data_IF_224347913526
#
_entry.id   IF_224347913526
#
_cell.length_a   1.000
_cell.length_b   1.000
_cell.length_c   1.000
_cell.angle_alpha   90.00
_cell.angle_beta   90.00
_cell.angle_gamma   90.00
#
_symmetry.space_group_name_H-M   'P 1'
#
loop_
_entity.id
_entity.type
_entity.pdbx_description
1 polymer ?
#
# COMPACT_ATOMS: atom_id res chain seq x y z
N UNK A 1 -2.53 -7.39 32.54
CA UNK A 1 -1.09 -7.18 31.99
C UNK A 1 -1.26 -5.92 31.28
N UNK A 2 -0.53 -4.97 32.47
CA UNK A 2 0.25 -3.24 31.79
C UNK A 2 0.92 -3.90 30.68
N UNK A 3 0.80 -3.32 29.28
CA UNK A 3 2.13 -3.72 28.52
C UNK A 3 2.71 -2.36 28.84
N UNK A 4 4.03 -2.22 29.68
CA UNK A 4 4.83 -1.64 29.58
C UNK A 4 5.32 -0.98 28.36
N UNK A 5 5.06 0.66 28.36
CA UNK A 5 5.47 0.95 27.11
C UNK A 5 6.99 0.71 26.47
N UNK A 6 6.93 0.18 25.78
CA UNK A 6 8.15 -0.60 24.74
C UNK A 6 8.35 0.02 23.47
N UNK A 7 10.10 0.16 22.91
CA UNK A 7 10.27 1.29 21.91
C UNK A 7 11.25 0.09 21.01
N UNK A 8 10.73 -0.02 19.85
CA UNK A 8 11.68 -0.46 18.75
C UNK A 8 12.66 0.45 17.69
N UNK A 9 13.88 0.26 17.91
CA UNK A 9 14.35 1.87 16.71
C UNK A 9 15.53 1.34 16.52
N UNK A 10 16.23 1.47 14.90
CA UNK A 10 17.29 0.67 14.52
C UNK A 10 17.58 1.73 13.06
N UNK A 11 18.36 1.89 13.00
CA UNK A 11 19.09 2.46 11.58
C UNK A 11 19.19 1.53 10.78
N UNK A 12 19.37 1.53 8.92
CA UNK A 12 19.08 0.50 8.03
C UNK A 12 20.42 0.95 6.95
N UNK A 13 20.72 -0.41 6.64
CA UNK A 13 21.67 -0.19 5.52
C UNK A 13 21.03 0.01 4.14
N UNK A 14 20.92 1.47 3.91
CA UNK A 14 20.35 1.82 2.49
C UNK A 14 21.28 0.66 0.92
N UNK A 15 20.41 0.67 0.49
CA UNK A 15 20.86 -0.03 -1.09
C UNK A 15 21.49 0.50 -2.36
N UNK A 16 21.23 2.29 -2.04
CA UNK A 16 21.68 3.33 -2.92
C UNK A 16 21.80 4.72 -1.65
N UNK A 17 22.42 5.86 -2.26
CA UNK A 17 22.49 6.76 -1.55
C UNK A 17 20.80 7.48 -1.39
N UNK A 18 20.86 8.23 -0.66
CA UNK A 18 20.15 9.34 0.32
C UNK A 18 19.84 10.09 -0.96
N UNK A 19 18.75 10.76 -1.23
CA UNK A 19 19.16 11.88 -1.99
C UNK A 19 18.78 13.04 -1.47
N UNK A 20 19.42 14.15 -1.87
CA UNK A 20 19.94 15.38 -1.14
C UNK A 20 18.78 15.89 -0.64
N UNK A 21 17.40 15.81 -0.76
CA UNK A 21 16.50 16.72 -0.37
C UNK A 21 15.92 15.25 1.51
N UNK A 22 16.08 14.11 0.69
CA UNK A 22 16.06 13.36 2.29
C UNK A 22 17.15 13.26 3.19
N UNK A 23 18.72 13.70 2.52
CA UNK A 23 19.34 13.95 3.52
C UNK A 23 19.40 15.45 4.33
N UNK A 24 19.20 16.01 3.52
CA UNK A 24 18.71 17.91 4.02
C UNK A 24 17.76 17.45 5.53
N UNK A 25 16.70 16.66 5.09
CA UNK A 25 15.36 16.86 5.88
C UNK A 25 15.90 15.60 7.25
N UNK A 26 16.40 14.89 7.07
CA UNK A 26 16.43 13.90 8.05
C UNK A 26 17.93 13.69 8.70
N UNK A 27 19.20 14.44 8.14
CA UNK A 27 20.35 14.22 8.24
C UNK A 27 21.12 13.02 8.52
N UNK A 28 20.39 12.36 7.51
CA UNK A 28 20.73 11.00 7.38
C UNK A 28 21.68 10.39 5.93
N UNK A 29 22.93 10.56 6.00
CA UNK A 29 23.65 10.33 5.04
C UNK A 29 24.18 8.69 4.85
N UNK A 30 24.07 8.38 3.43
CA UNK A 30 25.22 6.70 3.49
C UNK A 30 26.43 7.53 2.08
N UNK A 31 27.68 7.32 2.75
CA UNK A 31 28.81 7.49 1.52
C UNK A 31 29.76 6.08 1.23
N UNK A 32 28.30 4.86 1.08
CA UNK A 32 28.82 3.81 0.61
C UNK A 32 29.26 2.64 1.34
N UNK A 33 29.99 3.20 2.66
CA UNK A 33 30.72 2.69 3.52
C UNK A 33 29.90 2.82 4.92
N UNK A 34 29.68 3.77 5.42
CA UNK A 34 29.16 4.06 6.66
C UNK A 34 27.69 4.73 6.54
N UNK A 35 27.10 4.47 7.33
CA UNK A 35 25.57 5.23 7.56
C UNK A 35 25.83 6.64 8.78
N UNK A 36 25.39 7.71 8.52
CA UNK A 36 25.90 8.67 9.16
C UNK A 36 24.74 9.52 9.73
N UNK A 37 23.99 10.28 11.08
CA UNK A 37 23.51 11.19 10.89
C UNK A 37 23.77 12.46 11.48
N UNK A 38 23.31 13.19 10.98
CA UNK A 38 24.32 14.65 11.21
C UNK A 38 25.68 14.55 11.31
N UNK A 39 26.26 14.02 10.32
CA UNK A 39 27.63 13.61 10.70
C UNK A 39 27.96 12.84 11.09
N UNK A 40 27.71 12.31 12.04
CA UNK A 40 28.14 11.39 12.86
C UNK A 40 27.77 9.81 12.63
N UNK A 41 29.01 8.91 12.70
CA UNK A 41 28.63 7.66 12.38
C UNK A 41 27.41 6.62 13.08
N UNK A 42 26.37 6.15 12.77
CA UNK A 42 25.75 5.03 13.19
C UNK A 42 25.58 4.12 12.54
N UNK A 43 25.13 3.08 14.04
CA UNK A 43 25.26 1.55 13.79
C UNK A 43 23.93 1.04 12.83
N UNK A 44 24.05 0.61 11.90
CA UNK A 44 22.91 0.69 11.12
C UNK A 44 22.70 -1.16 10.83
N UNK A 45 21.54 -1.98 10.48
CA UNK A 45 21.57 -3.34 10.44
C UNK A 45 21.09 -3.39 8.97
N UNK A 46 21.53 -4.96 8.23
CA UNK A 46 21.23 -5.12 7.05
C UNK A 46 19.79 -5.50 7.40
N UNK A 47 18.63 -4.41 6.23
CA UNK A 47 17.14 -4.72 6.42
C UNK A 47 16.67 -6.01 6.41
N UNK A 48 17.68 -7.12 6.21
CA UNK A 48 16.57 -8.71 6.52
C UNK A 48 16.37 -8.55 7.90
N UNK A 49 17.70 -8.52 8.60
CA UNK A 49 18.01 -8.17 9.52
C UNK A 49 17.10 -7.13 10.51
N UNK A 50 16.92 -6.00 10.73
CA UNK A 50 15.98 -4.65 10.73
C UNK A 50 14.68 -5.09 10.91
N UNK A 51 13.83 -6.09 9.61
CA UNK A 51 13.17 -6.43 9.60
C UNK A 51 12.26 -7.65 10.47
N UNK A 52 13.11 -8.66 10.85
CA UNK A 52 13.40 -9.52 10.94
C UNK A 52 12.97 -9.40 12.71
N UNK A 53 14.44 -8.69 13.32
CA UNK A 53 14.24 -8.23 14.86
C UNK A 53 12.36 -7.46 14.79
N UNK A 54 12.26 -6.44 13.75
CA UNK A 54 11.31 -5.67 13.98
C UNK A 54 9.63 -6.75 14.25
N UNK A 55 9.96 -7.79 13.54
CA UNK A 55 8.53 -8.80 13.17
C UNK A 55 8.65 -9.08 14.66
N UNK A 56 9.35 -10.00 14.93
CA UNK A 56 10.08 -10.65 16.03
C UNK A 56 9.43 -9.87 17.63
N UNK A 57 10.05 -8.50 17.37
CA UNK A 57 9.52 -7.68 18.31
C UNK A 57 7.73 -7.73 18.34
N UNK A 58 7.35 -7.46 17.23
CA UNK A 58 5.49 -7.23 17.37
C UNK A 58 4.75 -8.69 17.93
N UNK A 59 5.46 -9.72 17.03
CA UNK A 59 5.13 -11.03 17.99
C UNK A 59 5.11 -11.21 19.55
N UNK A 60 6.00 -10.24 20.28
CA UNK A 60 5.54 -9.92 21.52
C UNK A 60 4.47 -9.56 22.36
N UNK A 61 3.56 -8.94 21.27
CA UNK A 61 2.50 -8.59 21.51
C UNK A 61 1.21 -9.20 20.96
N UNK A 62 0.30 -9.38 21.78
CA UNK A 62 -1.03 -10.11 20.79
C UNK A 62 -1.85 -9.26 20.35
N UNK A 63 -2.05 -9.64 18.85
CA UNK A 63 -2.62 -8.85 18.03
C UNK A 63 -2.39 -7.36 17.74
N UNK A 64 -0.89 -7.54 17.46
CA UNK A 64 -0.31 -5.76 16.74
C UNK A 64 -1.43 -5.43 15.81
N UNK A 65 -1.45 -4.12 15.89
CA UNK A 65 -1.69 -3.25 14.92
C UNK A 65 -0.47 -2.05 14.56
N UNK A 66 -0.18 -1.91 13.36
CA UNK A 66 0.45 -0.74 13.01
C UNK A 66 -0.42 0.42 12.59
N UNK A 67 -0.08 1.46 13.33
CA UNK A 67 -0.70 2.94 12.40
C UNK A 67 0.82 3.83 12.73
N UNK A 68 0.56 4.71 11.45
CA UNK A 68 1.35 5.48 10.56
C UNK A 68 0.53 6.61 10.22
N UNK A 69 0.90 7.29 9.80
CA UNK A 69 0.21 8.93 9.70
C UNK A 69 1.04 8.77 7.79
N UNK A 70 -0.44 8.84 7.03
CA UNK A 70 0.01 8.55 5.70
C UNK A 70 0.56 7.06 5.41
N UNK A 71 0.91 6.59 6.13
CA UNK A 71 0.88 5.17 6.43
C UNK A 71 0.62 4.37 5.20
N UNK A 72 -0.79 4.49 4.56
CA UNK A 72 -1.34 3.59 3.84
C UNK A 72 -0.64 4.08 1.85
N UNK A 73 -0.59 4.99 2.34
CA UNK A 73 0.33 5.78 1.10
C UNK A 73 1.99 5.64 0.43
N UNK A 74 2.43 5.38 1.60
CA UNK A 74 4.00 5.25 1.88
C UNK A 74 4.81 4.86 3.02
N UNK A 75 4.20 4.67 4.45
CA UNK A 75 5.12 3.74 5.26
C UNK A 75 4.71 2.37 4.93
N UNK A 76 3.62 1.80 4.86
CA UNK A 76 3.25 0.46 4.74
C UNK A 76 3.63 -0.05 3.11
N UNK A 77 3.46 0.46 2.32
CA UNK A 77 4.16 0.09 0.94
C UNK A 77 5.34 0.11 0.46
N UNK A 78 6.44 0.97 1.90
CA UNK A 78 7.64 0.53 2.18
C UNK A 78 8.33 -0.66 2.41
N UNK A 79 7.28 -0.55 3.66
CA UNK A 79 7.52 -2.14 4.80
C UNK A 79 7.42 -3.65 4.08
N UNK A 80 6.00 -3.49 2.95
CA UNK A 80 5.21 -4.58 2.78
C UNK A 80 6.52 -4.99 1.48
N UNK A 81 6.91 -4.31 0.22
CA UNK A 81 7.78 -4.08 -0.24
C UNK A 81 9.09 -4.80 0.19
N UNK A 82 9.95 -3.99 0.93
CA UNK A 82 10.93 -4.73 1.89
C UNK A 82 10.76 -5.93 2.61
N UNK A 83 9.64 -6.46 3.20
CA UNK A 83 9.18 -7.53 3.51
C UNK A 83 9.25 -8.88 2.38
N UNK A 84 8.78 -8.34 1.35
CA UNK A 84 8.27 -9.51 -0.04
C UNK A 84 9.80 -9.29 -0.17
N UNK A 85 10.28 -8.56 -0.83
CA UNK A 85 12.04 -8.49 -1.66
C UNK A 85 12.47 -9.78 -0.16
N UNK A 86 12.47 -9.14 1.29
CA UNK A 86 13.50 -9.97 1.90
C UNK A 86 12.72 -11.37 2.54
N UNK A 87 11.82 -11.89 1.46
CA UNK A 87 11.20 -13.06 1.92
C UNK A 87 10.74 -13.45 3.01
N UNK A 88 10.01 -12.25 4.27
CA UNK A 88 9.80 -12.33 5.47
C UNK A 88 8.69 -11.44 5.43
N UNK A 89 7.61 -12.05 4.05
CA UNK A 89 5.85 -11.09 4.18
C UNK A 89 5.08 -12.36 4.68
N UNK A 90 5.35 -13.66 5.25
CA UNK A 90 4.79 -14.44 6.04
C UNK A 90 4.69 -14.04 7.64
N UNK A 91 6.46 -13.78 7.72
CA UNK A 91 6.27 -13.31 9.00
C UNK A 91 6.05 -12.18 9.57
N UNK A 92 5.74 -11.19 8.31
CA UNK A 92 4.77 -9.72 8.67
C UNK A 92 3.10 -10.31 9.04
N UNK A 93 2.90 -11.30 8.36
CA UNK A 93 1.65 -11.35 8.26
C UNK A 93 1.05 -12.27 9.60
N UNK A 94 1.95 -12.86 10.11
CA UNK A 94 2.18 -13.36 11.27
C UNK A 94 2.18 -12.56 12.70
N UNK A 95 2.60 -11.68 12.49
CA UNK A 95 3.41 -10.57 13.54
C UNK A 95 2.37 -9.43 13.88
N UNK A 96 1.73 -9.14 12.82
CA UNK A 96 0.34 -7.81 12.54
C UNK A 96 -0.67 -7.95 11.66
N UNK A 97 -1.55 -8.13 12.69
CA UNK A 97 -3.45 -8.53 12.33
C UNK A 97 -3.91 -7.32 11.65
N UNK A 98 -3.39 -6.05 11.40
CA UNK A 98 -3.72 -4.91 10.85
C UNK A 98 -2.86 -3.67 10.68
N UNK A 99 -3.22 -2.94 9.85
CA UNK A 99 -2.70 -1.47 9.48
C UNK A 99 -3.70 -0.57 9.77
N UNK A 100 -3.37 0.87 9.76
CA UNK A 100 -4.01 2.03 10.23
C UNK A 100 -3.34 2.61 10.08
N UNK A 101 -3.63 3.84 8.51
CA UNK A 101 -3.67 5.33 8.41
C UNK A 101 -4.46 6.05 9.37
N UNK A 102 -3.52 6.94 9.96
CA UNK A 102 -4.25 7.96 10.76
C UNK A 102 -4.80 9.09 10.17
N UNK A 103 -4.81 9.59 9.20
CA UNK A 103 -5.45 10.65 8.37
C UNK A 103 -6.71 10.31 8.32
N UNK A 104 -6.91 9.03 7.95
CA UNK A 104 -8.54 8.28 8.02
C UNK A 104 -9.57 8.57 9.21
N UNK A 105 -8.51 8.09 10.64
CA UNK A 105 -9.24 7.92 11.58
C UNK A 105 -9.62 9.97 12.04
N UNK A 106 -8.20 10.74 11.80
CA UNK A 106 -8.20 11.86 12.11
C UNK A 106 -9.41 12.56 10.88
N UNK A 107 -9.72 12.48 10.21
CA UNK A 107 -10.78 12.86 9.27
C UNK A 107 -12.07 12.41 9.91
N UNK A 108 -12.17 11.30 10.33
CA UNK A 108 -13.47 10.86 11.04
C UNK A 108 -13.65 11.63 12.21
N UNK A 109 -12.48 11.22 13.67
CA UNK A 109 -12.70 12.30 14.54
C UNK A 109 -12.90 13.32 14.51
N UNK A 110 -12.08 14.10 13.33
CA UNK A 110 -12.22 15.64 13.23
C UNK A 110 -12.48 15.98 11.97
N UNK A 111 -13.73 16.49 11.67
CA UNK A 111 -13.52 16.59 10.18
C UNK A 111 -13.70 17.73 9.90
N UNK A 112 -13.62 17.10 8.51
CA UNK A 112 -13.29 19.78 7.88
C UNK A 112 -12.15 20.61 8.36
N UNK A 113 -11.17 20.21 8.60
CA UNK A 113 -10.21 20.66 8.89
C UNK A 113 -9.03 21.22 7.52
N UNK A 114 -8.46 22.51 7.28
CA UNK A 114 -7.87 22.49 6.24
C UNK A 114 -6.66 21.60 5.87
N UNK A 115 -6.35 20.97 6.73
CA UNK A 115 -5.07 20.08 6.76
C UNK A 115 -5.20 19.00 7.55
N UNK A 116 -4.38 17.53 7.43
CA UNK A 116 -4.67 16.89 8.15
C UNK A 116 -2.58 16.41 7.79
N UNK A 117 -2.26 17.22 7.81
CA UNK A 117 -0.12 16.67 8.06
C UNK A 117 -0.19 16.39 9.39
N UNK A 118 0.68 15.98 9.97
CA UNK A 118 1.28 15.49 11.64
C UNK A 118 1.44 16.71 11.83
N UNK A 119 2.67 17.73 11.72
CA UNK A 119 2.64 19.04 11.97
C UNK A 119 1.87 19.99 12.71
N UNK A 120 0.53 20.08 11.57
CA UNK A 120 -0.76 21.14 11.34
C UNK A 120 -1.25 20.13 12.75
N UNK A 121 -1.73 18.75 12.35
CA UNK A 121 -2.30 17.81 13.48
C UNK A 121 -1.38 18.21 15.46
N UNK A 122 0.12 18.50 15.12
CA UNK A 122 0.47 18.47 16.17
C UNK A 122 0.24 20.28 16.93
N UNK A 123 -0.06 21.15 16.37
CA UNK A 123 -0.38 22.37 16.62
C UNK A 123 -1.43 22.68 17.14
N UNK A 124 -2.74 22.45 15.64
CA UNK A 124 -4.22 22.28 15.82
C UNK A 124 -4.34 21.57 17.18
N UNK A 125 -4.45 20.13 17.50
CA UNK A 125 -4.34 19.17 18.59
C UNK A 125 -4.13 19.49 19.85
N UNK A 126 -2.70 19.46 19.61
CA UNK A 126 -1.81 19.18 21.28
C UNK A 126 -0.83 20.62 21.28
N UNK A 127 -1.15 21.72 20.87
CA UNK A 127 -0.98 23.02 20.98
C UNK A 127 1.04 23.28 21.05
N UNK A 128 1.51 22.20 20.40
CA UNK A 128 2.95 21.43 20.28
C UNK A 128 3.59 21.83 18.96
N UNK A 129 4.77 22.06 19.13
CA UNK A 129 5.64 21.97 17.92
C UNK A 129 6.88 20.90 17.91
N UNK A 130 6.98 20.11 17.07
CA UNK A 130 8.25 18.88 17.36
C UNK A 130 9.20 18.78 16.03
N UNK A 131 10.15 18.06 16.62
CA UNK A 131 11.08 17.70 15.34
C UNK A 131 10.53 16.95 14.10
N UNK A 132 9.79 17.27 13.19
CA UNK A 132 9.32 16.19 12.15
C UNK A 132 10.90 16.02 11.31
N UNK A 133 10.43 14.63 10.81
CA UNK A 133 11.41 13.74 10.06
C UNK A 133 12.14 12.76 10.99
N UNK A 134 12.38 13.04 12.36
CA UNK A 134 12.78 11.84 13.10
C UNK A 134 12.04 10.91 13.41
N UNK A 135 12.49 9.54 12.89
CA UNK A 135 11.42 9.02 13.30
C UNK A 135 10.92 8.26 14.90
N UNK A 136 11.12 8.33 15.79
CA UNK A 136 11.00 8.36 17.01
C UNK A 136 10.05 9.09 17.75
N UNK A 137 10.30 10.38 17.16
CA UNK A 137 9.97 11.95 17.51
C UNK A 137 8.12 12.00 16.85
N UNK A 138 8.24 11.33 15.35
CA UNK A 138 7.21 11.39 14.73
C UNK A 138 6.04 10.21 15.24
N UNK A 139 6.20 8.74 15.35
CA UNK A 139 5.91 7.91 16.31
C UNK A 139 5.31 8.26 17.54
N UNK A 140 6.34 9.03 18.62
CA UNK A 140 5.86 9.93 20.08
C UNK A 140 4.60 10.76 19.94
N UNK A 141 5.23 11.95 18.55
CA UNK A 141 4.56 12.79 18.28
C UNK A 141 2.25 12.09 18.19
N UNK A 142 2.90 10.79 17.35
CA UNK A 142 1.35 10.44 16.59
C UNK A 142 0.57 9.71 17.68
N UNK A 143 1.36 9.28 18.47
CA UNK A 143 0.70 8.94 19.69
C UNK A 143 0.21 10.04 20.59
N UNK A 144 0.91 11.33 20.78
CA UNK A 144 0.12 12.27 21.54
C UNK A 144 -1.30 12.79 20.95
N UNK A 145 -0.64 12.87 20.07
CA UNK A 145 -2.58 13.42 18.57
C UNK A 145 -3.28 12.53 19.14
N UNK A 146 -3.09 11.46 18.85
CA UNK A 146 -4.61 10.14 18.69
C UNK A 146 -4.88 10.14 20.27
N UNK A 147 -4.32 10.56 21.71
CA UNK A 147 -4.09 11.05 22.87
C UNK A 147 -5.43 11.91 22.98
N UNK A 148 -4.40 13.27 22.10
CA UNK A 148 -5.04 14.46 22.87
C UNK A 148 -6.24 14.55 22.33
N UNK A 149 -6.70 14.08 20.82
CA UNK A 149 -7.72 13.94 20.08
C UNK A 149 -8.87 13.03 20.29
N UNK A 150 -8.55 12.13 21.77
CA UNK A 150 -9.42 10.96 22.24
C UNK A 150 -9.57 9.88 21.13
N UNK A 151 -8.87 9.48 20.55
CA UNK A 151 -9.27 8.39 19.79
C UNK A 151 -9.13 7.30 20.56
N UNK A 152 -10.54 6.49 20.23
CA UNK A 152 -11.08 5.04 20.94
C UNK A 152 -10.44 4.10 20.07
N UNK A 153 -9.88 2.94 20.58
CA UNK A 153 -9.94 1.44 20.11
C UNK A 153 -10.90 1.47 19.23
N UNK A 154 -12.35 2.24 19.33
CA UNK A 154 -13.68 1.35 18.01
C UNK A 154 -12.99 2.41 17.30
N UNK A 155 -12.33 4.19 17.58
CA UNK A 155 -12.44 4.56 16.55
C UNK A 155 -11.24 4.46 15.48
N UNK A 156 -10.36 3.50 15.90
CA UNK A 156 -8.78 2.55 15.25
C UNK A 156 -9.67 1.71 14.77
N UNK A 157 -10.34 0.33 15.22
CA UNK A 157 -10.82 -0.94 14.53
C UNK A 157 -11.73 -0.70 13.03
N UNK A 158 -12.65 0.39 13.15
CA UNK A 158 -13.39 0.90 11.77
C UNK A 158 -12.01 1.35 10.69
N UNK A 159 -11.30 1.62 10.83
CA UNK A 159 -10.17 2.21 9.86
C UNK A 159 -9.13 0.97 10.23
N UNK A 160 -9.29 0.33 10.66
CA UNK A 160 -7.75 -1.23 9.85
C UNK A 160 -8.27 -2.12 9.11
N UNK A 161 -7.40 -1.75 8.39
CA UNK A 161 -6.88 -2.51 7.01
C UNK A 161 -6.13 -4.05 7.01
N UNK A 162 -5.90 -5.03 6.02
CA UNK A 162 -4.76 -5.96 6.35
C UNK A 162 -3.78 -5.27 5.84
N UNK A 163 -2.89 -5.62 6.46
CA UNK A 163 -1.08 -5.68 6.24
C UNK A 163 -0.99 -6.68 4.26
N UNK A 164 -1.79 -7.97 3.90
CA UNK A 164 -1.59 -8.37 2.66
C UNK A 164 -2.38 -7.81 1.72
N UNK A 165 -2.96 -6.19 1.89
CA UNK A 165 -3.73 -5.90 0.96
C UNK A 165 -2.67 -4.95 0.10
N UNK A 166 -1.55 -4.45 0.96
CA UNK A 166 -0.47 -3.83 0.37
C UNK A 166 0.45 -4.39 -0.80
N UNK A 167 0.52 -5.77 -0.70
CA UNK A 167 1.12 -6.76 -1.44
C UNK A 167 0.35 -6.86 -2.48
N UNK A 168 -1.04 -7.17 -2.03
CA UNK A 168 -2.27 -7.00 -3.34
C UNK A 168 -2.04 -5.94 -4.16
N UNK A 169 -2.28 -4.99 -3.43
CA UNK A 169 -2.28 -3.55 -4.41
C UNK A 169 -0.76 -3.21 -5.14
N UNK A 170 0.32 -3.94 -4.71
CA UNK A 170 1.35 -3.70 -5.58
C UNK A 170 1.59 -4.66 -6.69
N UNK A 171 0.93 -5.66 -6.81
CA UNK A 171 1.21 -6.89 -7.50
C UNK A 171 0.04 -6.35 -8.48
N UNK A 172 -0.71 -6.03 -7.89
CA UNK A 172 -1.80 -5.48 -8.91
C UNK A 172 -1.51 -4.14 -9.86
N UNK A 173 -0.33 -3.32 -9.33
CA UNK A 173 -0.03 -1.94 -9.82
C UNK A 173 1.45 -2.67 -11.02
N UNK A 174 2.17 -3.77 -10.57
CA UNK A 174 3.06 -4.44 -11.57
C UNK A 174 2.11 -5.01 -12.86
N UNK A 175 0.88 -6.07 -12.09
CA UNK A 175 0.45 -6.52 -13.64
C UNK A 175 0.09 -4.89 -14.82
N UNK A 176 -0.57 -4.08 -13.62
CA UNK A 176 -1.05 -3.03 -14.78
C UNK A 176 -0.03 -2.68 -15.58
N UNK A 177 1.31 -1.84 -15.24
CA UNK A 177 2.03 -1.25 -15.63
C UNK A 177 2.75 -2.01 -16.81
N UNK A 178 2.87 -3.56 -16.94
CA UNK A 178 3.04 -4.60 -18.01
C UNK A 178 1.74 -4.52 -18.65
N UNK A 179 0.69 -4.76 -18.27
CA UNK A 179 -0.41 -4.66 -19.46
C UNK A 179 -1.31 -4.11 -20.09
N UNK A 180 -1.16 -3.20 -19.67
CA UNK A 180 -2.21 -1.99 -19.96
C UNK A 180 -1.69 -1.26 -21.34
N UNK A 181 -0.69 -1.24 -21.79
CA UNK A 181 -0.43 -0.96 -23.40
C UNK A 181 -1.05 -1.33 -24.00
N UNK A 182 -1.35 -2.98 -24.11
CA UNK A 182 -1.37 -4.09 -24.75
C UNK A 182 -2.99 -3.15 -24.58
N UNK A 183 -3.59 -2.51 -23.82
CA UNK A 183 -4.90 -2.70 -23.54
C UNK A 183 -5.49 -0.71 -24.25
N UNK A 184 -4.79 -0.04 -24.56
CA UNK A 184 -5.09 1.37 -24.87
C UNK A 184 -5.26 1.20 -26.34
N UNK A 185 -5.75 0.20 -27.35
CA UNK A 185 -6.39 0.64 -28.55
C UNK A 185 -7.46 0.10 -28.07
N UNK A 186 -8.12 -0.72 -27.03
CA UNK A 186 -9.33 -1.16 -27.11
C UNK A 186 -10.27 0.03 -25.97
N UNK A 187 -9.52 0.97 -25.94
CA UNK A 187 -9.89 2.25 -24.86
C UNK A 187 -9.79 3.23 -26.04
N UNK A 188 -9.15 3.73 -27.37
CA UNK A 188 -9.02 4.39 -28.09
C UNK A 188 -10.12 4.26 -29.24
N UNK A 189 -10.49 2.59 -29.26
CA UNK A 189 -11.78 2.47 -30.22
C UNK A 189 -13.03 2.69 -29.22
N UNK A 190 -13.14 2.94 -27.66
CA UNK A 190 -14.42 3.10 -27.26
C UNK A 190 -14.97 1.66 -26.40
N UNK A 191 -14.10 0.51 -26.64
CA UNK A 191 -14.85 -0.32 -26.45
C UNK A 191 -14.60 -0.91 -24.54
N UNK A 192 -13.74 -0.12 -24.22
CA UNK A 192 -13.56 -0.08 -22.92
C UNK A 192 -12.92 1.22 -22.18
N UNK A 193 -13.76 1.90 -21.09
CA UNK A 193 -13.03 2.91 -20.47
C UNK A 193 -12.02 2.67 -20.09
N UNK A 194 -10.88 3.49 -19.56
CA UNK A 194 -9.42 3.48 -19.01
C UNK A 194 -9.53 2.82 -17.87
N UNK A 195 -10.55 3.17 -17.08
CA UNK A 195 -10.86 2.58 -15.60
C UNK A 195 -11.05 1.16 -15.42
N UNK A 196 -11.83 0.57 -16.55
CA UNK A 196 -12.08 -0.56 -16.82
C UNK A 196 -10.56 -1.34 -17.59
N UNK A 197 -9.84 -0.70 -17.98
CA UNK A 197 -9.01 -1.54 -18.62
C UNK A 197 -7.79 -1.62 -17.77
N UNK A 198 -7.77 -0.57 -16.81
CA UNK A 198 -6.98 -0.70 -15.74
C UNK A 198 -7.20 -1.39 -14.87
N UNK A 199 -8.19 -2.37 -14.38
CA UNK A 199 -8.69 -3.05 -14.02
C UNK A 199 -8.49 -4.48 -14.40
N UNK A 200 -8.64 -4.39 -15.84
CA UNK A 200 -8.46 -5.34 -16.85
C UNK A 200 -6.62 -6.00 -16.61
N UNK A 201 -5.90 -4.73 -16.49
CA UNK A 201 -4.61 -4.99 -16.81
C UNK A 201 -3.90 -5.25 -15.46
N UNK A 202 -4.72 -4.62 -14.19
CA UNK A 202 -4.06 -4.59 -12.85
C UNK A 202 -4.59 -6.29 -12.65
N UNK A 203 -5.40 -6.95 -13.08
CA UNK A 203 -5.74 -8.64 -12.81
C UNK A 203 -5.07 -9.33 -13.45
N UNK A 204 -4.03 -8.77 -13.92
CA UNK A 204 -2.79 -10.07 -14.70
C UNK A 204 -3.16 -10.03 -16.31
N UNK A 205 -4.53 -9.54 -17.10
CA UNK A 205 -4.90 -9.92 -18.34
C UNK A 205 -4.06 -8.83 -19.44
N UNK A 206 -3.93 -9.36 -20.01
CA UNK A 206 -3.53 -8.07 -21.30
C UNK A 206 -4.15 -8.87 -22.29
N UNK A 207 -4.40 -7.90 -23.75
CA UNK A 207 -5.13 -8.37 -25.05
C UNK A 207 -5.09 -9.53 -25.23
N UNK A 208 -4.05 -10.32 -25.77
CA UNK A 208 -3.96 -11.53 -26.21
C UNK A 208 -4.67 -12.63 -25.25
N UNK A 209 -5.05 -12.17 -23.74
CA UNK A 209 -5.26 -13.61 -22.83
C UNK A 209 -6.68 -13.22 -23.12
N UNK A 210 -7.00 -11.90 -23.61
CA UNK A 210 -8.83 -11.95 -23.40
C UNK A 210 -9.08 -12.23 -25.02
N UNK A 211 -8.47 -12.56 -25.99
CA UNK A 211 -8.65 -13.04 -27.12
C UNK A 211 -8.87 -14.61 -26.94
N UNK A 212 -7.96 -14.91 -26.24
CA UNK A 212 -7.26 -16.76 -26.00
C UNK A 212 -8.35 -17.01 -24.95
N UNK A 213 -9.22 -16.25 -24.20
CA UNK A 213 -10.60 -16.56 -23.48
C UNK A 213 -11.65 -16.71 -24.68
N UNK A 214 -11.76 -15.68 -24.88
CA UNK A 214 -12.82 -15.42 -26.19
C UNK A 214 -12.68 -16.76 -27.26
N UNK A 215 -11.60 -16.97 -28.14
CA UNK A 215 -11.50 -18.05 -28.81
C UNK A 215 -11.90 -19.42 -28.27
N UNK A 216 -11.95 -19.35 -26.99
CA UNK A 216 -11.97 -20.80 -26.51
C UNK A 216 -13.57 -21.26 -25.85
N UNK A 217 -14.13 -20.45 -24.86
CA UNK A 217 -15.44 -20.35 -24.33
C UNK A 217 -16.05 -18.70 -24.77
N UNK A 218 -16.51 -17.89 -26.09
CA UNK A 218 -16.72 -16.82 -26.34
C UNK A 218 -16.96 -16.01 -25.00
N UNK A 219 -18.70 -15.23 -25.34
CA UNK A 219 -18.84 -14.52 -24.41
C UNK A 219 -18.94 -14.91 -22.45
N UNK A 220 -19.00 -15.92 -22.96
CA UNK A 220 -19.52 -16.56 -21.59
C UNK A 220 -18.10 -16.50 -20.97
N UNK A 221 -16.82 -17.23 -21.44
CA UNK A 221 -15.34 -17.37 -21.08
C UNK A 221 -15.01 -15.54 -20.32
N UNK A 222 -15.27 -14.96 -21.12
CA UNK A 222 -14.77 -13.22 -20.99
C UNK A 222 -15.81 -13.32 -19.69
N UNK A 223 -17.06 -13.30 -19.53
CA UNK A 223 -17.84 -12.93 -18.31
C UNK A 223 -17.48 -13.41 -17.49
N UNK A 224 -17.06 -14.90 -17.02
CA UNK A 224 -16.97 -15.40 -16.34
C UNK A 224 -15.41 -15.09 -15.77
N UNK A 225 -14.65 -14.77 -16.26
CA UNK A 225 -13.08 -14.79 -16.25
C UNK A 225 -12.95 -12.93 -15.26
N UNK A 226 -13.85 -12.04 -16.16
CA UNK A 226 -14.30 -11.05 -15.28
C UNK A 226 -14.69 -10.64 -13.68
N UNK A 227 -15.55 -11.13 -14.60
CA UNK A 227 -16.83 -11.19 -12.74
C UNK A 227 -16.03 -12.53 -11.85
N UNK A 228 -14.96 -13.12 -12.09
CA UNK A 228 -14.11 -14.34 -10.98
C UNK A 228 -14.19 -13.37 -9.49
N UNK A 229 -13.77 -14.20 -8.71
CA UNK A 229 -13.76 -13.42 -7.20
C UNK A 229 -12.38 -13.81 -7.00
N UNK A 230 -11.39 -13.09 -6.96
CA UNK A 230 -9.94 -13.54 -6.19
C UNK A 230 -9.65 -13.77 -4.65
N UNK A 231 -8.76 -14.29 -4.98
CA UNK A 231 -8.85 -14.62 -3.38
C UNK A 231 -8.95 -14.08 -2.14
N UNK A 232 -9.51 -12.72 -2.13
CA UNK A 232 -9.83 -12.00 -1.09
C UNK A 232 -11.53 -11.54 -1.37
N UNK A 233 -11.88 -12.73 -2.38
CA UNK A 233 -13.05 -12.39 -2.53
C UNK A 233 -13.96 -11.33 -3.33
N UNK A 234 -12.70 -10.64 -3.95
CA UNK A 234 -13.64 -9.06 -4.57
C UNK A 234 -13.49 -9.24 -6.07
N UNK A 235 -14.11 -9.03 -7.10
CA UNK A 235 -14.45 -9.53 -8.57
C UNK A 235 -13.06 -9.01 -8.53
N UNK A 236 -12.61 -9.70 -9.87
CA UNK A 236 -11.59 -9.42 -10.89
C UNK A 236 -11.65 -8.46 -11.30
N UNK A 237 -12.36 -7.90 -12.05
CA UNK A 237 -12.35 -6.25 -12.79
C UNK A 237 -13.57 -5.57 -12.46
N UNK A 238 -14.88 -6.06 -12.23
CA UNK A 238 -15.89 -5.55 -12.04
C UNK A 238 -17.21 -6.54 -11.29
N UNK A 239 -17.78 -5.82 -10.42
CA UNK A 239 -19.38 -6.94 -10.23
C UNK A 239 -20.23 -6.69 -10.25
N UNK A 240 -20.00 -5.33 -11.44
CA UNK A 240 -21.45 -4.67 -11.71
C UNK A 240 -21.80 -5.82 -13.36
N UNK A 241 -22.81 -6.41 -13.36
CA UNK A 241 -23.16 -7.39 -14.76
C UNK A 241 -23.30 -6.54 -15.56
N UNK A 242 -24.18 -5.49 -15.42
CA UNK A 242 -24.41 -4.58 -17.15
C UNK A 242 -23.15 -3.71 -17.47
N UNK A 243 -22.06 -3.42 -16.78
CA UNK A 243 -20.98 -3.14 -17.37
C UNK A 243 -19.94 -4.14 -17.66
N UNK A 244 -19.92 -5.33 -17.37
CA UNK A 244 -19.09 -6.21 -17.85
C UNK A 244 -20.17 -6.74 -19.09
N UNK A 245 -20.96 -6.74 -18.95
CA UNK A 245 -22.24 -7.36 -20.32
C UNK A 245 -22.01 -6.50 -21.49
N UNK A 246 -22.00 -5.13 -20.99
CA UNK A 246 -21.83 -4.15 -22.19
C UNK A 246 -20.32 -4.13 -22.92
N UNK A 247 -19.42 -4.25 -22.53
CA UNK A 247 -17.98 -4.79 -22.86
C UNK A 247 -17.77 -5.60 -23.20
N UNK A 248 -18.05 -6.90 -22.72
CA UNK A 248 -17.98 -8.15 -23.40
C UNK A 248 -18.54 -8.19 -24.86
N UNK A 249 -19.55 -7.49 -24.84
CA UNK A 249 -19.96 -7.76 -26.04
C UNK A 249 -19.54 -6.87 -27.39
N UNK A 250 -18.91 -5.75 -27.03
CA UNK A 250 -18.10 -4.61 -27.50
C UNK A 250 -16.96 -5.52 -27.86
N UNK A 251 -16.18 -5.90 -27.05
CA UNK A 251 -14.92 -6.93 -27.11
C UNK A 251 -15.17 -8.22 -28.38
N UNK A 252 -16.30 -9.04 -28.29
CA UNK A 252 -17.08 -10.21 -28.96
C UNK A 252 -17.23 -9.64 -30.67
N UNK A 253 -17.50 -8.12 -30.70
CA UNK A 253 -17.81 -7.75 -31.95
C UNK A 253 -16.52 -8.13 -32.37
N UNK A 254 -15.65 -6.98 -32.26
CA UNK A 254 -14.43 -6.63 -32.27
C UNK A 254 -13.69 -8.04 -32.33
N UNK A 255 -13.57 -8.91 -31.62
CA UNK A 255 -13.12 -9.93 -32.03
C UNK A 255 -13.49 -10.88 -33.46
N UNK A 256 -14.72 -10.93 -33.63
CA UNK A 256 -15.59 -11.28 -34.30
C UNK A 256 -15.01 -10.29 -35.87
N UNK A 257 -15.35 -9.23 -35.83
CA UNK A 257 -15.13 -8.27 -36.83
C UNK A 257 -13.97 -8.30 -37.82
N UNK A 258 -12.84 -9.37 -37.00
CA UNK A 258 -11.48 -8.80 -37.40
C UNK A 258 -10.35 -10.32 -38.18
N UNK A 259 -10.10 -10.34 -38.67
CA UNK A 259 -8.81 -11.00 -39.71
C UNK A 259 -7.74 -10.70 -38.95
N UNK A 260 -7.51 -10.80 -37.54
CA UNK A 260 -6.03 -10.82 -36.85
C UNK A 260 -5.85 -11.87 -36.74
N UNK A 261 -4.73 -12.62 -37.94
CA UNK A 261 -3.68 -13.17 -37.71
C UNK A 261 -2.75 -12.84 -38.03
#
# INVERSE_FOLDING_TARGET
MEILESQFSCYVVPKAPMSSGAEHITGIMWDGTNLRLNGNVVAALPIFEALSNFFLWLQKFNNAILIAHNGKKFDFRILSNAADKCKLFNLYLESCVGCIDSIAVMKSKIPKLPKYSQPYLTEHVCNKNYNAHNALDDVSMLNEILKAAKVSSVDLLKHTYSPGDHLLQENFNMNKLKNLPSLHFLVGQGVVKMTTAENISGSGLNFEHLKLIWKREGQDGLSNVLSAKNSIGKPRVSSDKKLVCSFVQKLSQLFADTSFD
#
